data_IF_973100087810
#
_entry.id   IF_973100087810
#
_cell.length_a   1.000
_cell.length_b   1.000
_cell.length_c   1.000
_cell.angle_alpha   90.00
_cell.angle_beta   90.00
_cell.angle_gamma   90.00
#
_symmetry.space_group_name_H-M   'P 1'
#
loop_
_entity.id
_entity.type
_entity.pdbx_description
1 polymer ?
#
# COMPACT_ATOMS: atom_id res chain seq x y z
N UNK A 1 15.11 -27.59 2.07
CA UNK A 1 15.28 -27.40 0.98
C UNK A 1 13.87 -27.68 0.64
N UNK A 2 12.60 -28.71 0.46
CA UNK A 2 11.69 -28.38 0.05
C UNK A 2 10.53 -27.53 0.63
N UNK A 3 10.73 -27.80 1.95
CA UNK A 3 10.11 -26.67 2.59
C UNK A 3 10.36 -25.36 2.38
N UNK A 4 11.95 -25.46 2.28
CA UNK A 4 12.38 -23.60 2.16
C UNK A 4 11.28 -23.30 0.54
N UNK A 5 11.61 -24.03 -0.55
CA UNK A 5 11.04 -23.31 -2.15
C UNK A 5 9.81 -23.40 -2.12
N UNK A 6 9.37 -24.05 -1.07
CA UNK A 6 7.36 -23.95 -0.84
C UNK A 6 7.05 -22.60 -0.12
N UNK A 7 7.79 -22.46 1.02
CA UNK A 7 8.03 -20.90 1.16
C UNK A 7 8.08 -19.97 0.55
N UNK A 8 9.54 -19.80 -0.29
CA UNK A 8 10.03 -18.76 -1.10
C UNK A 8 8.72 -18.76 -2.24
N UNK A 9 7.88 -19.59 -3.09
CA UNK A 9 6.78 -19.70 -3.70
C UNK A 9 5.89 -18.95 -3.37
N UNK A 10 5.32 -19.26 -2.24
CA UNK A 10 4.39 -18.45 -1.70
C UNK A 10 4.66 -16.96 -1.54
N UNK A 11 5.62 -16.85 -0.48
CA UNK A 11 6.55 -15.24 -0.66
C UNK A 11 5.77 -14.64 -1.54
N UNK A 12 6.26 -14.98 -3.12
CA UNK A 12 6.47 -14.80 -4.64
C UNK A 12 4.91 -14.59 -4.69
N UNK A 13 4.21 -15.21 -4.69
CA UNK A 13 2.83 -14.80 -5.26
C UNK A 13 1.99 -14.49 -4.20
N UNK A 14 2.15 -13.82 -2.85
CA UNK A 14 1.47 -12.69 -2.00
C UNK A 14 2.41 -11.39 -2.54
N UNK A 15 3.20 -11.46 -3.09
CA UNK A 15 4.08 -10.77 -3.27
C UNK A 15 3.76 -9.93 -4.62
N UNK A 16 3.08 -10.82 -5.45
CA UNK A 16 2.25 -10.63 -6.84
C UNK A 16 0.90 -10.27 -7.15
N UNK A 17 0.34 -10.53 -5.84
CA UNK A 17 -1.13 -10.06 -5.14
C UNK A 17 -1.04 -8.76 -4.46
N UNK A 18 -0.17 -8.76 -3.94
CA UNK A 18 0.36 -7.05 -3.29
C UNK A 18 1.05 -5.56 -4.50
N UNK A 19 1.52 -6.60 -5.88
CA UNK A 19 1.84 -5.71 -6.86
C UNK A 19 0.63 -5.67 -7.34
N UNK A 20 -0.27 -5.83 -7.75
CA UNK A 20 -1.58 -5.66 -8.36
C UNK A 20 -2.11 -4.13 -8.17
N UNK A 21 -1.76 -3.28 -7.68
CA UNK A 21 -2.25 -1.99 -7.55
C UNK A 21 -0.97 -1.12 -8.79
N UNK A 22 -0.33 -1.41 -9.24
CA UNK A 22 0.98 -1.21 -10.28
C UNK A 22 1.23 -1.88 -11.72
N UNK A 23 -0.08 -2.38 -11.79
CA UNK A 23 0.11 -3.32 -13.32
C UNK A 23 -0.58 -2.53 -13.49
N UNK A 24 -1.06 -2.57 -15.31
CA UNK A 24 -1.80 -2.00 -16.29
C UNK A 24 -3.27 -2.56 -16.23
N UNK A 25 -4.40 -1.49 -16.07
CA UNK A 25 -5.65 -2.58 -15.83
C UNK A 25 -5.94 -3.80 -16.17
N UNK A 26 -5.55 -3.74 -17.78
CA UNK A 26 -5.99 -4.65 -18.42
C UNK A 26 -5.06 -5.89 -18.26
N UNK A 27 -3.98 -5.99 -17.06
CA UNK A 27 -3.22 -7.10 -16.72
C UNK A 27 -3.74 -7.58 -15.21
N UNK A 28 -4.10 -6.55 -14.90
CA UNK A 28 -4.84 -7.32 -13.62
C UNK A 28 -5.32 -8.38 -13.08
N UNK A 29 -6.36 -8.80 -13.74
CA UNK A 29 -7.42 -9.91 -13.53
C UNK A 29 -6.37 -11.34 -13.75
N UNK A 30 -5.55 -11.47 -14.76
CA UNK A 30 -4.88 -12.41 -15.24
C UNK A 30 -3.60 -12.39 -14.34
N UNK A 31 -3.00 -11.68 -13.88
CA UNK A 31 -2.03 -11.39 -13.13
C UNK A 31 -2.57 -12.02 -11.47
N UNK A 32 -4.05 -11.91 -11.31
CA UNK A 32 -4.60 -12.21 -9.75
C UNK A 32 -4.47 -13.67 -9.89
N UNK A 33 -4.97 -14.43 -10.92
CA UNK A 33 -5.73 -15.74 -11.15
C UNK A 33 -4.33 -16.78 -11.29
N UNK A 34 -3.31 -16.30 -12.30
CA UNK A 34 -1.18 -16.64 -12.48
C UNK A 34 -1.39 -16.39 -10.83
N UNK A 35 -1.40 -15.53 -10.14
CA UNK A 35 -0.61 -15.56 -8.61
C UNK A 35 -1.25 -16.19 -7.58
N UNK A 36 -2.74 -17.17 -7.75
CA UNK A 36 -3.60 -17.41 -6.85
C UNK A 36 -3.56 -19.19 -6.97
N UNK A 37 -3.57 -19.47 -7.87
CA UNK A 37 -3.23 -20.87 -8.33
C UNK A 37 -2.77 -21.85 -7.64
N UNK A 38 -1.54 -21.65 -6.45
CA UNK A 38 -0.24 -22.28 -6.06
C UNK A 38 -1.13 -21.65 -4.23
N UNK A 39 -1.69 -20.58 -4.02
CA UNK A 39 -2.15 -20.15 -2.74
C UNK A 39 -3.02 -21.27 -2.51
N UNK A 40 -4.27 -21.16 -3.27
CA UNK A 40 -5.65 -21.92 -2.99
C UNK A 40 -5.14 -23.62 -2.60
N UNK A 41 -4.30 -24.08 -3.46
CA UNK A 41 -3.50 -25.45 -3.33
C UNK A 41 -2.97 -25.50 -1.99
N UNK A 42 -2.53 -24.95 -0.92
CA UNK A 42 -2.17 -25.15 0.06
C UNK A 42 -2.59 -25.56 1.65
N UNK A 43 -3.70 -24.70 1.61
CA UNK A 43 -4.16 -24.86 2.77
C UNK A 43 -5.62 -23.66 2.93
N UNK A 44 -6.68 -24.03 3.82
CA UNK A 44 -8.34 -23.28 3.74
C UNK A 44 -7.80 -21.63 3.87
N UNK A 45 -6.52 -21.41 4.90
CA UNK A 45 -6.72 -20.05 5.13
C UNK A 45 -6.02 -19.49 3.76
N UNK A 46 -5.15 -19.46 3.26
CA UNK A 46 -4.88 -19.17 1.76
C UNK A 46 -6.08 -19.20 0.67
N UNK A 47 -6.94 -20.11 0.49
CA UNK A 47 -8.00 -20.09 -0.06
C UNK A 47 -8.61 -18.96 0.32
N UNK A 48 -9.20 -19.12 2.28
CA UNK A 48 -9.83 -17.88 2.16
C UNK A 48 -9.34 -16.30 1.93
N UNK A 49 -8.33 -15.94 1.86
CA UNK A 49 -7.79 -15.12 1.54
C UNK A 49 -7.79 -14.61 0.07
N UNK A 50 -7.61 -15.55 -0.79
CA UNK A 50 -7.51 -15.50 -1.98
C UNK A 50 -9.15 -14.83 -2.34
N UNK A 51 -10.12 -15.67 -2.22
CA UNK A 51 -11.77 -15.27 -2.14
C UNK A 51 -12.20 -13.81 -1.37
N UNK A 52 -11.47 -13.95 -0.50
CA UNK A 52 -11.82 -12.56 0.22
C UNK A 52 -10.92 -11.68 -1.25
N UNK A 53 -9.69 -11.65 -1.46
CA UNK A 53 -9.16 -10.52 -2.65
C UNK A 53 -9.75 -10.72 -3.77
N UNK A 54 -10.44 -11.39 -3.77
CA UNK A 54 -11.00 -11.34 -5.62
C UNK A 54 -12.57 -10.90 -5.27
N UNK A 55 -13.50 -11.54 -4.39
CA UNK A 55 -14.91 -10.84 -3.75
C UNK A 55 -14.60 -9.41 -3.48
N UNK A 56 -13.51 -8.56 -2.70
CA UNK A 56 -13.33 -7.50 -2.77
C UNK A 56 -12.72 -7.03 -3.68
N UNK A 57 -11.90 -6.77 -4.28
CA UNK A 57 -11.06 -5.82 -5.00
C UNK A 57 -10.91 -6.30 -6.74
N UNK A 58 -11.05 -7.83 -6.86
CA UNK A 58 -11.07 -7.68 -8.36
C UNK A 58 -12.21 -7.55 -9.25
N UNK A 59 -13.56 -8.19 -8.30
CA UNK A 59 -14.81 -8.57 -9.18
C UNK A 59 -16.02 -7.65 -8.22
N UNK A 60 -15.77 -7.18 -7.00
CA UNK A 60 -16.28 -6.02 -6.58
C UNK A 60 -16.94 -4.76 -7.60
N UNK A 61 -18.05 -4.84 -7.30
CA UNK A 61 -18.73 -3.67 -8.16
C UNK A 61 -18.54 -2.32 -7.20
N UNK A 62 -18.62 -2.33 -5.63
CA UNK A 62 -18.22 -1.64 -5.25
C UNK A 62 -16.92 -0.57 -5.08
N UNK A 63 -15.71 -1.93 -5.11
CA UNK A 63 -14.31 -1.44 -4.99
C UNK A 63 -13.94 -2.01 -6.23
N UNK A 64 -14.02 -2.07 -7.37
CA UNK A 64 -13.33 -2.36 -8.33
C UNK A 64 -12.17 -1.72 -8.68
N UNK A 65 -10.85 -2.69 -9.38
CA UNK A 65 -9.46 -2.28 -9.77
C UNK A 65 -9.37 -0.40 -9.94
N UNK A 66 -10.46 0.25 -10.59
CA UNK A 66 -10.84 1.65 -11.15
C UNK A 66 -10.09 2.54 -9.49
N UNK A 67 -10.62 1.86 -8.63
CA UNK A 67 -11.15 2.74 -7.24
C UNK A 67 -9.25 2.86 -6.56
N UNK A 68 -8.32 1.73 -6.59
CA UNK A 68 -7.36 1.76 -6.15
C UNK A 68 -6.26 1.32 -7.44
N UNK A 69 -6.18 0.84 -8.68
CA UNK A 69 -4.84 0.69 -9.33
C UNK A 69 -4.13 2.50 -9.43
N UNK A 70 -3.18 2.34 -9.60
CA UNK A 70 -2.00 3.30 -9.09
C UNK A 70 -1.33 3.14 -10.36
N UNK A 71 -1.59 2.25 -11.57
CA UNK A 71 -0.81 2.51 -12.73
C UNK A 71 -0.41 3.99 -13.00
N UNK A 72 -1.27 4.37 -13.33
CA UNK A 72 -1.48 5.74 -14.63
C UNK A 72 -1.27 6.99 -12.99
N UNK A 73 -0.99 6.79 -11.86
CA UNK A 73 -0.49 7.56 -10.81
C UNK A 73 0.83 7.35 -10.15
N UNK A 74 1.44 7.07 -11.08
CA UNK A 74 2.79 6.38 -10.25
C UNK A 74 3.78 7.69 -10.49
N UNK A 75 3.46 8.96 -9.91
CA UNK A 75 4.15 10.21 -9.71
C UNK A 75 3.43 11.06 -8.71
N UNK A 76 2.18 11.38 -9.21
CA UNK A 76 1.45 12.33 -9.01
C UNK A 76 0.24 12.46 -8.08
N UNK A 77 0.84 11.54 -7.05
CA UNK A 77 -0.04 11.50 -5.70
C UNK A 77 0.75 11.28 -4.59
N UNK A 78 0.50 12.07 -3.30
CA UNK A 78 1.28 11.27 -2.01
C UNK A 78 0.42 10.12 -1.60
N UNK A 79 1.09 9.34 -2.15
CA UNK A 79 0.90 8.04 -1.45
C UNK A 79 0.83 7.98 -0.09
N UNK A 80 -0.28 7.98 0.50
CA UNK A 80 -0.32 6.89 1.70
C UNK A 80 -1.38 7.54 2.99
N UNK A 81 -2.42 6.56 3.49
CA UNK A 81 -3.11 6.72 4.03
C UNK A 81 -2.85 7.29 5.54
N UNK A 82 -0.91 7.75 5.72
CA UNK A 82 -0.36 8.10 6.47
C UNK A 82 -1.38 9.56 7.23
N UNK A 83 -1.68 10.45 6.43
CA UNK A 83 -2.57 11.50 6.95
C UNK A 83 -3.67 10.70 7.91
N UNK A 84 -4.29 10.12 7.36
CA UNK A 84 -5.53 9.56 8.02
C UNK A 84 -5.18 8.82 9.19
N UNK A 85 -3.80 8.00 9.18
CA UNK A 85 -3.60 6.89 10.24
C UNK A 85 -2.67 8.55 11.40
N UNK A 86 -2.00 8.89 11.17
CA UNK A 86 -1.72 10.46 11.90
C UNK A 86 -2.69 11.06 12.65
N UNK A 87 -3.91 11.30 11.55
CA UNK A 87 -4.69 11.77 12.30
C UNK A 87 -5.35 10.89 13.62
N UNK A 88 -5.79 9.60 12.67
CA UNK A 88 -6.50 9.00 14.18
C UNK A 88 -5.47 8.04 15.45
N UNK A 89 -4.11 8.32 15.00
CA UNK A 89 -3.33 8.51 16.19
C UNK A 89 -3.47 9.43 16.87
N UNK A 90 -3.33 10.83 16.39
CA UNK A 90 -3.59 12.25 17.13
C UNK A 90 -5.00 12.37 17.92
N UNK A 91 -5.75 11.94 17.47
CA UNK A 91 -7.24 11.64 17.73
C UNK A 91 -7.47 11.00 18.95
N UNK A 92 -6.96 9.48 19.30
CA UNK A 92 -6.61 8.42 19.91
C UNK A 92 -5.88 9.20 20.98
N UNK A 93 -4.74 9.52 20.91
CA UNK A 93 -4.11 10.22 22.06
C UNK A 93 -4.25 11.74 22.57
N UNK A 94 -5.40 12.06 22.19
CA UNK A 94 -6.26 13.31 22.82
C UNK A 94 -7.70 13.01 23.04
N UNK A 95 -8.24 11.65 22.93
CA UNK A 95 -9.81 11.47 23.60
C UNK A 95 -9.40 10.24 24.38
N UNK A 96 -10.23 10.17 25.41
CA UNK A 96 -9.92 8.59 26.53
C UNK A 96 -10.74 8.08 25.32
N UNK A 97 -11.03 6.82 26.07
CA UNK A 97 -11.83 5.93 25.28
C UNK A 97 -13.51 5.62 25.26
N UNK A 98 -13.70 6.72 26.20
CA UNK A 98 -15.69 7.58 26.42
C UNK A 98 -15.22 9.13 26.17
N UNK A 99 -15.16 9.61 25.20
CA UNK A 99 -15.32 10.94 25.22
C UNK A 99 -16.42 11.67 25.56
N UNK A 100 -16.52 12.66 26.72
CA UNK A 100 -17.98 13.67 26.41
C UNK A 100 -17.98 14.19 25.27
N UNK A 101 -18.75 14.55 24.80
CA UNK A 101 -19.96 14.86 23.00
C UNK A 101 -19.14 16.32 22.86
N UNK A 102 -19.37 17.12 24.08
CA UNK A 102 -18.81 18.58 24.09
C UNK A 102 -17.07 18.51 24.14
N UNK A 103 -16.03 17.84 24.65
CA UNK A 103 -14.80 17.40 24.56
C UNK A 103 -14.41 17.45 23.04
N UNK A 104 -15.25 16.33 22.75
CA UNK A 104 -15.11 15.84 21.38
C UNK A 104 -15.48 16.64 20.02
N UNK A 105 -16.66 18.05 20.15
CA UNK A 105 -16.37 19.12 19.36
C UNK A 105 -15.50 20.07 19.62
N UNK A 106 -15.45 20.39 20.71
CA UNK A 106 -13.82 21.59 21.12
C UNK A 106 -12.79 20.86 20.53
N UNK A 107 -12.52 19.07 20.43
CA UNK A 107 -11.10 19.45 19.87
C UNK A 107 -11.11 19.46 18.32
N UNK A 108 -12.27 19.11 17.81
CA UNK A 108 -12.84 19.24 16.14
C UNK A 108 -12.40 20.96 15.84
N UNK A 109 -13.69 21.46 16.40
CA UNK A 109 -13.04 23.24 16.40
C UNK A 109 -11.84 23.38 16.40
N UNK A 110 -10.62 22.77 17.19
CA UNK A 110 -9.81 23.41 17.41
C UNK A 110 -8.47 23.21 16.29
N UNK A 111 -8.84 21.78 15.98
CA UNK A 111 -8.33 21.44 14.88
C UNK A 111 -8.04 21.55 13.61
N UNK A 112 -9.83 22.42 13.48
CA UNK A 112 -10.00 22.86 12.29
C UNK A 112 -9.44 24.52 12.68
N UNK A 113 -9.16 25.04 13.17
CA UNK A 113 -8.22 26.47 13.49
C UNK A 113 -6.99 26.05 12.99
N UNK A 114 -6.24 24.91 13.37
CA UNK A 114 -4.68 24.73 13.42
C UNK A 114 -4.93 24.35 11.69
N UNK A 115 -5.57 23.98 11.41
CA UNK A 115 -5.50 23.28 9.59
C UNK A 115 -5.89 24.64 9.03
N UNK A 116 -6.62 25.61 9.26
CA UNK A 116 -6.66 26.58 8.39
C UNK A 116 -5.38 27.52 9.19
N UNK A 117 -4.99 27.56 9.99
CA UNK A 117 -3.47 28.31 9.80
C UNK A 117 -2.31 27.22 8.90
N UNK A 118 -2.49 26.13 8.78
CA UNK A 118 -1.41 25.56 8.02
C UNK A 118 -2.03 25.79 6.39
N UNK A 119 -3.09 25.47 5.89
CA UNK A 119 -3.48 26.05 4.96
C UNK A 119 -3.04 27.67 4.26
N UNK A 120 -3.08 28.32 4.96
CA UNK A 120 -2.46 29.87 4.61
C UNK A 120 -1.23 29.86 4.37
N UNK A 121 -0.36 29.51 4.68
CA UNK A 121 0.78 29.26 4.26
C UNK A 121 1.43 28.46 3.11
N UNK A 122 0.37 27.07 2.55
CA UNK A 122 0.58 26.78 1.50
C UNK A 122 0.05 27.32 0.79
N UNK A 123 -0.96 27.99 0.89
CA UNK A 123 -1.32 28.92 -0.60
C UNK A 123 -0.43 30.49 -0.86
N UNK A 124 0.57 30.48 0.18
CA UNK A 124 1.33 31.11 -0.02
C UNK A 124 2.66 30.53 -0.21
N UNK A 125 2.79 29.43 -0.75
CA UNK A 125 3.56 28.45 -1.60
C UNK A 125 5.07 28.52 -0.50
N UNK A 126 4.86 28.96 0.79
CA UNK A 126 6.27 29.03 1.57
C UNK A 126 6.19 28.04 2.57
N UNK A 127 6.12 26.82 2.15
CA UNK A 127 6.68 25.46 3.40
C UNK A 127 7.45 24.33 2.30
N UNK A 128 8.55 24.29 2.64
CA UNK A 128 9.10 23.34 3.96
C UNK A 128 8.43 22.41 4.24
N UNK A 129 7.44 21.71 3.28
CA UNK A 129 7.40 20.30 3.76
C UNK A 129 9.13 19.97 4.34
N UNK A 130 9.15 18.76 5.29
CA UNK A 130 10.38 18.27 5.25
C UNK A 130 10.15 17.49 4.10
N UNK A 131 11.86 17.69 3.85
CA UNK A 131 12.10 17.19 2.32
C UNK A 131 11.80 15.47 2.64
N UNK A 132 11.41 14.71 1.88
CA UNK A 132 11.11 13.16 1.77
C UNK A 132 12.35 12.69 1.90
N UNK A 133 12.57 11.50 2.44
CA UNK A 133 13.64 10.76 2.42
C UNK A 133 14.30 10.36 1.46
N UNK A 134 15.03 10.38 0.96
CA UNK A 134 16.00 10.65 -0.56
C UNK A 134 15.54 8.76 -0.86
N UNK A 135 15.36 7.88 -0.13
CA UNK A 135 15.29 6.43 -0.19
C UNK A 135 14.00 6.61 -0.78
N UNK A 136 12.79 7.38 -0.38
CA UNK A 136 11.33 6.99 -1.00
C UNK A 136 11.42 7.95 -2.51
N UNK A 137 12.10 8.75 -2.57
CA UNK A 137 12.64 9.77 -3.88
C UNK A 137 12.70 8.67 -4.73
N UNK A 138 14.02 7.97 -4.76
CA UNK A 138 14.79 6.98 -5.47
C UNK A 138 13.75 5.48 -5.52
N UNK A 139 12.87 5.69 -4.82
CA UNK A 139 11.95 4.31 -5.06
C UNK A 139 10.90 4.90 -6.02
N UNK A 140 10.28 6.10 -6.14
CA UNK A 140 9.18 6.69 -7.06
C UNK A 140 10.16 6.67 -8.36
N UNK A 141 11.64 7.04 -8.18
CA UNK A 141 11.85 7.22 -9.73
C UNK A 141 12.23 6.06 -10.35
N UNK A 142 12.88 5.15 -9.60
CA UNK A 142 12.93 3.90 -9.86
C UNK A 142 11.57 3.02 -10.59
N UNK A 143 10.52 3.13 -9.78
CA UNK A 143 8.88 2.88 -10.32
C UNK A 143 8.37 3.45 -11.84
N UNK A 144 9.12 4.63 -11.67
CA UNK A 144 9.20 5.26 -12.79
C UNK A 144 9.49 5.38 -14.19
N UNK A 145 10.97 5.07 -14.05
CA UNK A 145 11.48 4.59 -15.08
C UNK A 145 11.42 2.99 -15.47
N UNK A 146 10.69 2.20 -14.46
CA UNK A 146 9.94 0.91 -14.80
C UNK A 146 8.67 0.80 -15.37
N UNK A 147 8.12 1.90 -15.45
CA UNK A 147 7.05 2.04 -15.98
C UNK A 147 7.15 2.49 -17.14
N UNK A 148 8.38 3.49 -17.51
CA UNK A 148 8.81 3.92 -18.68
C UNK A 148 9.07 2.80 -20.10
N UNK A 149 9.72 2.05 -19.39
CA UNK A 149 10.14 1.17 -19.48
C UNK A 149 9.44 -0.02 -20.28
N UNK A 150 8.52 -0.46 -19.59
CA UNK A 150 6.95 -1.16 -20.32
C UNK A 150 6.80 -0.64 -21.48
N UNK A 151 5.94 0.72 -20.99
CA UNK A 151 5.28 1.40 -21.84
C UNK A 151 6.05 1.45 -23.05
N UNK A 152 7.60 1.42 -23.20
CA UNK A 152 8.44 1.67 -24.59
C UNK A 152 8.75 0.18 -25.03
N UNK A 153 8.21 -0.61 -24.39
CA UNK A 153 8.28 -2.28 -24.60
C UNK A 153 9.36 -2.72 -24.96
N UNK A 154 10.43 -1.91 -23.81
CA UNK A 154 11.56 -2.44 -24.04
C UNK A 154 12.12 -3.71 -22.54
N UNK A 155 10.89 -3.78 -21.85
CA UNK A 155 10.78 -4.86 -21.33
C UNK A 155 9.02 -5.56 -21.41
N UNK A 156 8.73 -6.96 -21.00
CA UNK A 156 7.62 -7.47 -20.75
C UNK A 156 6.46 -7.27 -19.39
N UNK A 157 5.90 -8.24 -19.62
CA UNK A 157 4.71 -7.59 -18.72
C UNK A 157 5.38 -8.68 -17.63
N UNK A 158 5.94 -9.79 -18.14
CA UNK A 158 6.44 -11.05 -17.15
C UNK A 158 8.01 -10.00 -16.40
N UNK A 159 8.85 -9.71 -16.93
CA UNK A 159 9.92 -8.51 -16.31
C UNK A 159 9.47 -7.53 -15.21
N UNK A 160 8.57 -7.01 -16.24
CA UNK A 160 8.35 -5.61 -15.52
C UNK A 160 7.00 -6.33 -14.05
N UNK A 161 6.57 -7.52 -13.87
CA UNK A 161 6.28 -7.67 -12.33
C UNK A 161 7.30 -8.33 -11.57
N UNK A 162 7.57 -8.84 -12.51
CA UNK A 162 9.44 -9.16 -11.52
C UNK A 162 10.25 -8.33 -10.68
N UNK A 163 10.57 -7.07 -11.49
CA UNK A 163 10.78 -5.82 -10.97
C UNK A 163 10.19 -4.85 -10.24
N UNK A 164 8.67 -5.43 -10.21
CA UNK A 164 7.66 -4.52 -9.39
C UNK A 164 7.72 -5.07 -7.99
N UNK A 165 8.00 -6.45 -8.00
CA UNK A 165 7.89 -7.55 -7.27
C UNK A 165 8.83 -7.49 -6.10
N UNK A 166 9.73 -7.23 -6.46
CA UNK A 166 11.23 -7.30 -6.10
C UNK A 166 11.34 -5.59 -4.85
N UNK A 167 10.66 -4.68 -5.24
CA UNK A 167 10.01 -3.40 -4.19
C UNK A 167 8.98 -4.32 -3.63
N UNK A 168 8.34 -4.73 -3.73
CA UNK A 168 6.82 -5.14 -2.69
C UNK A 168 7.81 -6.15 -1.78
N UNK A 169 9.15 -7.03 -2.03
CA UNK A 169 9.07 -7.62 -0.99
C UNK A 169 10.18 -6.97 0.10
N UNK A 170 10.57 -5.67 -0.22
CA UNK A 170 11.21 -5.27 0.93
C UNK A 170 10.39 -4.90 1.70
N UNK A 171 8.76 -4.87 1.19
CA UNK A 171 7.86 -4.50 2.44
C UNK A 171 7.49 -5.73 3.34
N UNK A 172 7.48 -6.74 2.70
CA UNK A 172 7.25 -7.79 3.31
C UNK A 172 8.11 -8.48 4.69
N UNK A 173 9.67 -8.23 3.68
CA UNK A 173 10.32 -8.36 4.84
C UNK A 173 10.75 -7.52 6.27
N UNK A 174 10.17 -6.35 6.01
CA UNK A 174 9.98 -5.04 6.98
C UNK A 174 8.72 -5.57 7.82
N UNK A 175 8.08 -6.30 7.77
CA UNK A 175 6.80 -6.94 8.72
C UNK A 175 7.31 -8.15 9.72
N UNK A 176 8.71 -8.89 8.75
CA UNK A 176 9.27 -10.11 9.51
C UNK A 176 9.97 -9.41 10.78
N UNK A 177 10.80 -8.55 10.58
CA UNK A 177 11.79 -7.51 11.00
C UNK A 177 10.99 -7.25 12.34
N UNK A 178 9.75 -6.64 12.47
CA UNK A 178 8.95 -6.23 13.50
C UNK A 178 8.11 -7.08 14.27
N UNK A 179 8.33 -8.24 13.78
CA UNK A 179 7.43 -8.93 14.79
C UNK A 179 8.31 -9.72 15.74
N UNK A 180 9.52 -9.84 16.16
CA UNK A 180 10.11 -9.93 17.22
C UNK A 180 9.55 -8.55 18.75
N UNK A 181 8.41 -9.45 19.24
CA UNK A 181 7.70 -8.74 20.14
C UNK A 181 8.53 -9.50 21.47
N UNK A 182 9.11 -8.59 22.15
CA UNK A 182 9.34 -9.01 23.83
C UNK A 182 8.56 -10.36 24.63
N UNK A 183 9.27 -11.69 24.06
CA UNK A 183 8.76 -12.55 24.91
C UNK A 183 9.62 -12.48 26.52
N UNK A 184 9.43 -11.52 27.13
CA UNK A 184 10.25 -10.93 28.62
C UNK A 184 9.30 -10.79 29.33
N UNK A 185 8.42 -10.92 29.76
CA UNK A 185 7.86 -10.26 31.13
C UNK A 185 7.02 -12.12 31.49
#
# INVERSE_FOLDING_TARGET
LLDELQKESVKRQLANILALPLLPMNKIIAAFYDASDLLITINRNFQTFVDYVEKTYIISPKFNPLNWNHYNTLSNRSRTNNHVEGYHRYLNSHMTAKPNIWKWIMHIQKDDEQTIIRLEPENKQKRSTQPRKNTNLMHDISLSNLKASYEQNIIDIKEYQRKIRVTSYSYINAFENNTTYDDND
#
